data_IF_675956680434
#
_entry.id   IF_675956680434
#
_cell.length_a   1.000
_cell.length_b   1.000
_cell.length_c   1.000
_cell.angle_alpha   90.00
_cell.angle_beta   90.00
_cell.angle_gamma   90.00
#
_symmetry.space_group_name_H-M   'P 1'
#
loop_
_entity.id
_entity.type
_entity.pdbx_description
1 polymer ?
#
# COMPACT_ATOMS: atom_id res chain seq x y z
N UNK A 1 -15.98 7.30 18.05
CA UNK A 1 -16.26 6.20 17.67
C UNK A 1 -15.11 5.32 17.52
N UNK A 2 -14.88 4.23 18.05
CA UNK A 2 -13.86 2.93 18.28
C UNK A 2 -13.28 2.80 17.08
N UNK A 3 -11.92 2.89 16.56
CA UNK A 3 -11.28 2.96 15.82
C UNK A 3 -11.02 1.50 15.39
N UNK A 4 -11.27 0.79 14.26
CA UNK A 4 -10.93 -0.59 13.71
C UNK A 4 -9.97 -0.61 13.97
N UNK A 5 -9.22 -1.36 15.51
CA UNK A 5 -7.63 -1.86 15.48
C UNK A 5 -6.89 -2.80 14.54
N UNK A 6 -7.84 -3.81 14.36
CA UNK A 6 -7.31 -4.53 13.23
C UNK A 6 -6.92 -4.22 11.70
N UNK A 7 -7.51 -2.75 11.52
CA UNK A 7 -7.49 -2.18 10.31
C UNK A 7 -5.93 -1.29 10.26
N UNK A 8 -5.70 -0.71 11.87
CA UNK A 8 -4.31 -0.26 12.01
C UNK A 8 -3.32 -1.16 12.13
N UNK A 9 -3.66 -2.63 12.47
CA UNK A 9 -2.35 -3.71 13.04
C UNK A 9 -2.14 -4.54 11.33
N UNK A 10 -3.09 -4.28 10.99
CA UNK A 10 -3.25 -5.25 9.00
C UNK A 10 -2.34 -3.94 8.38
N UNK A 11 -2.36 -2.45 8.34
CA UNK A 11 -1.29 -1.75 7.70
C UNK A 11 -0.13 -1.57 8.58
N UNK A 12 0.08 -1.89 9.82
CA UNK A 12 1.37 -1.78 10.27
C UNK A 12 1.81 -3.18 9.77
N UNK A 13 1.25 -4.46 9.57
CA UNK A 13 1.77 -5.19 8.78
C UNK A 13 2.50 -5.54 7.22
N UNK A 14 1.71 -4.55 6.80
CA UNK A 14 1.57 -4.54 5.41
C UNK A 14 2.79 -3.83 4.94
N UNK A 15 2.88 -2.53 5.84
CA UNK A 15 3.92 -1.68 5.39
C UNK A 15 5.29 -2.17 6.36
N UNK A 16 5.07 -3.08 7.14
CA UNK A 16 6.20 -4.15 7.39
C UNK A 16 6.77 -4.87 6.09
N UNK A 17 5.98 -5.77 5.80
CA UNK A 17 5.87 -6.47 4.64
C UNK A 17 6.46 -6.20 3.27
N UNK A 18 6.38 -4.82 3.19
CA UNK A 18 6.62 -3.82 2.08
C UNK A 18 8.09 -3.42 2.28
N UNK A 19 8.58 -2.83 3.49
CA UNK A 19 9.69 -2.24 3.58
C UNK A 19 10.74 -3.51 3.72
N UNK A 20 10.32 -4.50 4.44
CA UNK A 20 11.27 -5.92 4.13
C UNK A 20 11.56 -6.22 2.41
N UNK A 21 10.29 -6.26 1.82
CA UNK A 21 10.24 -6.99 0.46
C UNK A 21 11.73 -6.14 -0.15
N UNK A 22 11.55 -4.63 -0.09
CA UNK A 22 12.41 -3.48 -0.55
C UNK A 22 13.40 -4.17 -0.01
N UNK A 23 14.18 -4.35 1.66
CA UNK A 23 15.42 -5.05 1.84
C UNK A 23 15.46 -6.17 1.02
N UNK A 24 15.04 -6.84 1.11
CA UNK A 24 15.12 -8.44 0.67
C UNK A 24 15.48 -8.22 -0.72
N UNK A 25 15.43 -7.88 -1.21
CA UNK A 25 15.04 -7.40 -2.83
C UNK A 25 16.28 -6.88 -3.21
N UNK A 26 16.57 -5.91 -2.80
CA UNK A 26 17.97 -4.95 -2.57
C UNK A 26 18.99 -6.22 -2.40
N UNK A 27 19.58 -6.77 -1.15
CA UNK A 27 20.28 -7.48 -0.78
C UNK A 27 20.04 -8.47 -1.26
N UNK A 28 19.36 -9.48 -2.01
CA UNK A 28 19.47 -10.57 -2.96
C UNK A 28 20.17 -10.18 -4.74
N UNK A 29 19.29 -8.91 -4.74
CA UNK A 29 19.41 -8.95 -6.56
C UNK A 29 19.96 -7.90 -7.32
N UNK A 30 20.32 -7.11 -6.37
CA UNK A 30 20.98 -5.60 -6.92
C UNK A 30 20.27 -5.01 -8.19
N UNK A 31 18.90 -4.76 -7.50
CA UNK A 31 17.82 -3.78 -8.46
C UNK A 31 16.23 -4.03 -8.16
N UNK A 32 15.74 -3.03 -8.96
CA UNK A 32 14.16 -3.98 -8.77
C UNK A 32 13.93 -5.41 -9.28
N UNK A 33 13.40 -6.44 -8.62
CA UNK A 33 13.37 -7.49 -9.41
C UNK A 33 12.33 -7.80 -10.16
N UNK A 34 12.61 -8.71 -11.09
CA UNK A 34 11.29 -9.37 -11.96
C UNK A 34 11.03 -10.36 -10.97
N UNK A 35 9.47 -10.76 -11.06
CA UNK A 35 8.94 -11.64 -10.33
C UNK A 35 9.58 -12.74 -10.26
N UNK A 36 10.31 -13.62 -9.33
CA UNK A 36 11.01 -14.63 -8.65
C UNK A 36 9.96 -15.93 -9.91
N UNK A 37 11.56 -16.58 -10.39
CA UNK A 37 10.84 -17.71 -11.22
C UNK A 37 10.40 -18.66 -10.37
N UNK A 38 9.48 -18.80 -10.15
CA UNK A 38 8.74 -19.77 -9.15
C UNK A 38 8.71 -21.08 -9.97
N UNK A 39 9.12 -21.60 -11.15
CA UNK A 39 9.05 -22.52 -11.64
C UNK A 39 9.87 -23.70 -11.37
N UNK A 40 11.33 -23.42 -10.49
CA UNK A 40 11.94 -24.71 -9.40
C UNK A 40 12.00 -25.29 -8.38
N UNK A 41 10.80 -26.03 -8.14
CA UNK A 41 10.45 -26.27 -6.83
C UNK A 41 11.43 -27.73 -6.57
N UNK A 42 11.96 -28.20 -7.14
CA UNK A 42 12.38 -29.43 -7.29
C UNK A 42 14.13 -29.67 -6.83
N UNK A 43 14.39 -29.44 -5.35
CA UNK A 43 15.45 -29.76 -4.90
C UNK A 43 15.45 -30.05 -3.43
N UNK A 44 15.80 -30.72 -2.52
CA UNK A 44 15.89 -31.07 -1.39
C UNK A 44 15.16 -30.43 -0.68
N UNK A 45 15.07 -30.56 1.51
CA UNK A 45 14.33 -29.56 2.29
C UNK A 45 15.48 -28.59 2.65
N UNK A 46 16.47 -28.00 2.32
CA UNK A 46 17.50 -26.69 2.27
C UNK A 46 16.95 -25.69 1.35
N UNK A 47 16.57 -26.34 -0.05
CA UNK A 47 15.95 -25.56 -0.83
C UNK A 47 13.87 -25.31 -1.02
N UNK A 48 13.61 -26.05 -0.46
CA UNK A 48 12.22 -26.03 -0.12
C UNK A 48 12.19 -25.19 1.01
N UNK A 49 12.84 -24.72 1.96
CA UNK A 49 12.84 -23.91 3.55
C UNK A 49 13.51 -22.85 2.45
N UNK A 50 14.37 -22.14 2.10
CA UNK A 50 14.57 -21.15 0.81
C UNK A 50 13.76 -20.58 -0.12
N UNK A 51 12.79 -21.49 -0.57
CA UNK A 51 12.12 -21.10 -1.95
C UNK A 51 10.60 -20.69 -0.56
N UNK A 52 10.15 -21.41 0.31
CA UNK A 52 9.86 -21.12 1.27
C UNK A 52 9.71 -19.67 1.86
N UNK A 53 10.82 -18.95 2.07
CA UNK A 53 11.25 -17.77 2.62
C UNK A 53 10.99 -17.02 1.38
N UNK A 54 11.54 -16.84 0.36
CA UNK A 54 11.76 -16.07 -1.05
C UNK A 54 10.40 -16.01 -1.26
N UNK A 55 8.92 -17.24 -1.06
CA UNK A 55 7.84 -16.97 -1.42
C UNK A 55 6.87 -15.91 -0.60
N UNK A 56 7.48 -15.91 0.70
CA UNK A 56 6.84 -15.00 2.03
C UNK A 56 7.53 -13.41 2.10
N UNK A 57 8.81 -13.67 1.61
CA UNK A 57 9.20 -12.79 1.11
C UNK A 57 8.83 -11.65 -0.19
N UNK A 58 8.28 -12.85 -1.15
CA UNK A 58 7.22 -11.88 -2.33
C UNK A 58 6.24 -10.84 -1.68
N UNK A 59 5.37 -11.79 -0.37
CA UNK A 59 4.46 -11.52 -0.02
C UNK A 59 4.30 -9.73 0.03
N UNK A 60 5.13 -9.43 0.46
CA UNK A 60 5.83 -7.64 0.70
C UNK A 60 5.27 -6.83 -0.71
N UNK A 61 5.65 -7.32 -1.84
CA UNK A 61 5.47 -6.75 -3.14
C UNK A 61 3.51 -6.68 -3.12
N UNK A 62 3.35 -7.84 -2.80
CA UNK A 62 1.86 -7.76 -2.98
C UNK A 62 1.05 -6.97 -2.00
N UNK A 63 1.82 -6.60 -0.84
CA UNK A 63 0.97 -6.04 0.36
C UNK A 63 0.45 -4.44 0.06
N UNK A 64 0.93 -3.68 -1.76
CA UNK A 64 0.62 -2.93 -1.71
C UNK A 64 -0.96 -2.86 -2.11
N UNK A 65 -1.53 -4.32 -2.14
CA UNK A 65 -3.26 -4.35 -2.84
C UNK A 65 -3.40 -4.39 -1.43
N UNK A 66 -3.26 -4.60 -0.45
CA UNK A 66 -3.57 -4.35 0.50
C UNK A 66 -3.69 -3.10 1.18
N UNK A 67 -3.01 -2.19 0.97
CA UNK A 67 -3.10 -0.92 1.19
C UNK A 67 -4.18 -0.29 0.03
N UNK A 68 -4.25 -0.84 -0.82
CA UNK A 68 -5.45 0.06 -1.75
C UNK A 68 -6.68 -0.49 -1.68
N UNK A 69 -7.24 -1.53 -1.12
CA UNK A 69 -8.36 -2.42 -0.45
C UNK A 69 -8.45 -1.39 0.61
N UNK A 70 -7.85 -0.97 1.53
CA UNK A 70 -8.22 -0.58 2.64
C UNK A 70 -8.54 0.47 2.72
N UNK A 71 -7.38 1.85 1.63
CA UNK A 71 -7.72 2.99 1.49
C UNK A 71 -9.57 3.13 0.59
N UNK A 72 -9.32 1.85 -0.27
CA UNK A 72 -10.93 1.98 -0.56
C UNK A 72 -11.84 1.83 0.70
N UNK A 73 -11.75 0.94 1.49
CA UNK A 73 -12.75 0.90 2.80
C UNK A 73 -12.56 1.83 3.45
N UNK A 74 -11.44 2.58 4.31
CA UNK A 74 -11.70 3.56 5.05
C UNK A 74 -12.04 5.12 4.64
N UNK A 75 -11.95 5.45 3.02
CA UNK A 75 -12.32 6.41 2.70
C UNK A 75 -14.10 6.30 2.40
N UNK A 76 -14.25 5.16 2.05
CA UNK A 76 -15.81 4.57 1.73
C UNK A 76 -16.52 4.58 3.23
N UNK A 77 -15.69 4.19 4.41
CA UNK A 77 -17.22 4.14 5.63
C UNK A 77 -16.48 5.57 5.87
N UNK A 78 -15.52 6.35 5.95
CA UNK A 78 -15.77 7.89 6.93
C UNK A 78 -16.75 8.88 5.76
N UNK A 79 -16.58 8.70 4.48
CA UNK A 79 -17.82 9.11 3.85
C UNK A 79 -18.84 9.16 3.86
N UNK A 80 -19.64 8.01 3.67
CA UNK A 80 -20.94 7.37 4.32
C UNK A 80 -21.26 8.26 5.34
N UNK A 81 -20.44 7.84 6.40
CA UNK A 81 -20.86 8.91 7.85
C UNK A 81 -21.16 10.16 7.91
N UNK A 82 -19.81 11.14 6.85
CA UNK A 82 -20.50 12.27 6.52
C UNK A 82 -21.91 12.55 6.18
N UNK A 83 -22.07 11.50 5.13
CA UNK A 83 -22.95 11.88 4.11
C UNK A 83 -24.48 11.74 4.90
N UNK A 84 -24.19 10.60 6.23
CA UNK A 84 -25.33 10.58 6.83
C UNK A 84 -25.49 11.74 7.85
N UNK A 85 -24.68 12.53 8.84
CA UNK A 85 -24.58 13.29 9.27
C UNK A 85 -24.82 15.10 8.65
N UNK A 86 -25.38 14.97 7.82
CA UNK A 86 -25.50 16.19 7.14
C UNK A 86 -25.09 16.31 5.91
N UNK A 87 -24.78 15.77 5.16
CA UNK A 87 -24.34 15.97 3.54
C UNK A 87 -22.47 15.94 3.81
N UNK A 88 -22.22 15.82 2.44
CA UNK A 88 -20.69 16.00 2.21
C UNK A 88 -20.49 17.04 1.38
N UNK A 89 -19.81 18.16 2.15
CA UNK A 89 -19.40 19.05 1.66
C UNK A 89 -17.63 18.76 1.22
N UNK A 90 -17.47 18.58 -0.45
CA UNK A 90 -16.34 18.25 -1.30
C UNK A 90 -15.12 19.36 -1.09
N UNK A 91 -15.18 20.33 -1.47
CA UNK A 91 -14.34 21.11 -1.13
C UNK A 91 -13.44 20.96 0.22
N UNK A 92 -14.13 21.08 1.33
CA UNK A 92 -13.29 20.22 2.38
C UNK A 92 -13.27 19.08 2.46
N UNK A 93 -13.56 17.82 1.84
CA UNK A 93 -13.32 17.13 1.62
C UNK A 93 -12.05 16.74 1.61
N UNK A 94 -11.88 17.04 0.25
CA UNK A 94 -10.32 17.36 -0.48
C UNK A 94 -9.69 18.09 0.07
N UNK A 95 -10.12 19.34 1.03
CA UNK A 95 -8.79 20.18 1.63
C UNK A 95 -8.22 19.22 2.91
N UNK A 96 -8.87 18.29 3.63
CA UNK A 96 -8.62 17.29 4.26
C UNK A 96 -7.88 15.89 4.38
N UNK A 97 -8.08 16.18 2.15
CA UNK A 97 -7.09 14.75 2.02
C UNK A 97 -5.81 15.26 1.76
N UNK A 98 -5.84 16.68 1.43
CA UNK A 98 -4.94 17.39 0.99
C UNK A 98 -3.43 17.58 1.88
N UNK A 99 -4.44 18.04 2.93
CA UNK A 99 -3.67 18.32 4.56
C UNK A 99 -3.10 16.89 5.15
N UNK A 100 -3.43 16.03 4.78
CA UNK A 100 -3.08 14.55 5.55
C UNK A 100 -2.18 13.94 4.76
N UNK A 101 -2.08 14.34 3.20
CA UNK A 101 -1.10 13.38 2.39
C UNK A 101 0.45 14.51 1.64
N UNK A 102 -0.09 15.58 1.40
CA UNK A 102 0.63 16.65 0.92
C UNK A 102 2.12 16.96 1.98
N UNK A 103 1.79 17.44 3.34
CA UNK A 103 2.62 18.10 4.29
C UNK A 103 3.72 17.02 4.68
N UNK A 104 3.40 15.99 4.75
CA UNK A 104 4.17 14.64 5.27
C UNK A 104 5.40 14.22 3.77
N UNK A 105 4.60 14.24 2.62
CA UNK A 105 4.67 14.17 1.17
C UNK A 105 6.21 14.90 0.84
N UNK A 106 5.87 16.01 1.66
CA UNK A 106 7.02 17.27 1.02
C UNK A 106 8.23 17.04 2.04
N UNK A 107 7.22 16.77 3.50
CA UNK A 107 8.75 16.76 4.67
C UNK A 107 9.65 15.01 4.30
N UNK A 108 9.23 14.09 3.55
CA UNK A 108 9.94 13.12 2.89
C UNK A 108 10.96 13.44 1.49
N UNK A 109 10.36 14.12 0.87
CA UNK A 109 11.26 14.82 -0.06
C UNK A 109 12.39 15.79 0.54
N UNK A 110 12.30 16.57 1.04
CA UNK A 110 13.41 17.04 2.06
C UNK A 110 14.61 16.23 2.91
N UNK A 111 13.46 15.31 3.37
CA UNK A 111 14.69 14.12 4.22
C UNK A 111 15.72 13.40 2.69
N UNK A 112 15.23 12.80 1.68
CA UNK A 112 15.35 12.51 0.52
C UNK A 112 16.91 13.62 0.65
N UNK A 113 16.47 14.72 0.35
CA UNK A 113 17.25 16.06 -0.12
C UNK A 113 18.85 15.94 0.82
N UNK A 114 18.41 15.76 2.19
CA UNK A 114 19.35 16.27 3.11
C UNK A 114 19.96 14.73 3.63
N UNK A 115 19.49 13.75 3.77
CA UNK A 115 19.73 12.63 4.24
C UNK A 115 21.02 11.84 3.22
N UNK A 116 22.43 11.76 4.33
CA UNK A 116 23.61 11.48 3.77
C UNK A 116 23.17 9.38 4.00
N UNK A 117 22.16 9.33 4.39
CA UNK A 117 21.89 7.20 4.69
C UNK A 117 20.94 7.22 3.55
N UNK A 118 21.31 7.41 1.72
CA UNK A 118 20.12 7.01 1.05
C UNK A 118 20.76 6.64 -0.01
N UNK A 119 20.27 5.64 -1.05
CA UNK A 119 20.76 5.26 -2.07
C UNK A 119 20.12 6.45 -3.10
N UNK A 120 21.09 7.28 -3.82
CA UNK A 120 20.74 8.69 -5.05
C UNK A 120 20.77 8.22 -6.12
N UNK A 121 19.62 7.54 -6.91
CA UNK A 121 19.87 6.41 -7.70
C UNK A 121 20.04 7.48 -9.26
N UNK A 122 19.43 8.42 -9.07
CA UNK A 122 19.17 9.62 -9.91
C UNK A 122 19.88 11.05 -9.56
N UNK A 123 19.91 11.78 -10.84
CA UNK A 123 19.98 13.07 -10.23
C UNK A 123 18.94 13.97 -10.16
N UNK A 124 19.06 15.09 -8.99
CA UNK A 124 17.88 16.17 -8.95
C UNK A 124 17.78 16.87 -9.98
N UNK A 125 16.56 16.97 -10.85
CA UNK A 125 16.57 18.11 -11.67
C UNK A 125 15.47 18.61 -11.60
N UNK A 126 14.88 19.20 -12.66
CA UNK A 126 13.30 19.93 -12.90
C UNK A 126 12.38 19.04 -12.47
N UNK A 127 12.39 18.25 -12.81
CA UNK A 127 11.05 16.99 -12.33
C UNK A 127 10.87 16.98 -11.21
N UNK A 128 11.41 17.64 -10.03
CA UNK A 128 11.21 17.67 -8.59
C UNK A 128 9.81 18.37 -8.75
N UNK A 129 10.13 19.42 -9.67
CA UNK A 129 8.68 20.01 -9.43
C UNK A 129 7.31 19.50 -9.52
N UNK A 130 7.45 18.29 -10.45
CA UNK A 130 5.73 17.53 -10.50
C UNK A 130 6.16 16.54 -9.59
N UNK A 131 7.45 15.97 -9.22
CA UNK A 131 7.12 15.25 -7.74
C UNK A 131 6.39 15.85 -6.73
N UNK A 132 6.84 17.01 -6.38
CA UNK A 132 6.24 17.64 -5.67
C UNK A 132 4.62 17.92 -5.62
N UNK A 133 4.25 18.40 -6.93
CA UNK A 133 2.69 18.58 -7.25
C UNK A 133 2.27 17.26 -7.26
N UNK A 134 2.91 15.94 -6.78
CA UNK A 134 2.48 14.76 -6.90
C UNK A 134 1.64 14.53 -8.43
N UNK A 135 2.25 15.26 -9.41
CA UNK A 135 2.09 14.91 -10.68
C UNK A 135 3.00 13.94 -11.74
N UNK A 136 3.76 12.65 -10.50
CA UNK A 136 4.18 12.03 -11.54
C UNK A 136 4.13 10.98 -12.49
N UNK A 137 3.00 10.65 -12.34
CA UNK A 137 2.12 9.91 -13.28
C UNK A 137 2.07 10.25 -14.97
N UNK A 138 2.70 11.53 -15.00
CA UNK A 138 1.98 12.14 -16.60
C UNK A 138 3.65 11.76 -17.03
N UNK A 139 4.54 11.25 -16.58
CA UNK A 139 5.78 10.51 -17.09
C UNK A 139 5.80 9.06 -16.38
N UNK A 140 5.72 7.89 -17.09
CA UNK A 140 6.00 6.84 -16.18
C UNK A 140 7.09 6.59 -15.96
N UNK A 141 8.18 7.08 -16.31
CA UNK A 141 9.92 6.65 -15.71
C UNK A 141 9.72 7.12 -14.63
N UNK A 142 9.26 8.64 -14.65
CA UNK A 142 9.68 9.59 -13.88
C UNK A 142 8.69 8.78 -12.20
N UNK A 143 7.58 8.32 -12.62
CA UNK A 143 6.83 7.96 -11.88
C UNK A 143 6.97 6.43 -11.07
N UNK A 144 7.78 5.62 -11.22
CA UNK A 144 8.85 4.99 -10.49
C UNK A 144 10.21 4.78 -10.58
N UNK A 145 11.16 5.59 -11.08
CA UNK A 145 12.46 5.75 -10.76
C UNK A 145 12.66 6.92 -10.08
N UNK A 146 12.35 7.71 -10.42
CA UNK A 146 12.49 9.50 -10.10
C UNK A 146 12.78 9.59 -8.58
N UNK A 147 13.94 9.64 -7.66
CA UNK A 147 14.15 9.86 -6.41
C UNK A 147 13.91 8.47 -5.97
N UNK A 148 12.54 8.36 -5.13
CA UNK A 148 11.77 7.35 -4.55
C UNK A 148 10.75 6.63 -5.67
N UNK A 149 11.29 5.28 -5.57
CA UNK A 149 10.00 4.40 -6.70
C UNK A 149 8.79 4.31 -6.21
N UNK A 150 9.01 4.07 -4.41
CA UNK A 150 7.74 4.27 -3.87
C UNK A 150 6.94 5.05 -3.67
N UNK A 151 7.37 6.03 -3.96
CA UNK A 151 6.26 7.74 -4.66
C UNK A 151 4.91 7.24 -5.73
N UNK A 152 5.42 5.87 -6.80
CA UNK A 152 4.35 6.04 -7.45
C UNK A 152 2.89 5.83 -6.72
N UNK A 153 2.90 4.96 -5.94
CA UNK A 153 1.15 4.85 -5.11
C UNK A 153 0.72 6.44 -4.24
N UNK A 154 1.48 7.34 -4.05
CA UNK A 154 0.89 8.65 -3.76
C UNK A 154 0.09 9.00 -5.09
N UNK A 155 1.45 9.03 -5.95
CA UNK A 155 0.77 9.68 -7.19
C UNK A 155 -0.61 8.75 -7.95
N UNK A 156 -0.66 7.69 -7.53
CA UNK A 156 -1.94 6.75 -8.24
C UNK A 156 -2.85 7.24 -6.71
N UNK A 157 -2.83 7.29 -5.72
CA UNK A 157 -3.93 7.61 -4.39
C UNK A 157 -4.60 8.59 -4.97
N UNK A 158 -3.58 10.08 -5.45
CA UNK A 158 -4.44 11.15 -5.73
C UNK A 158 -5.20 10.67 -7.10
N UNK A 159 -5.19 10.19 -7.44
CA UNK A 159 -5.91 10.25 -8.69
C UNK A 159 -7.28 9.15 -8.24
N UNK A 160 -7.08 8.41 -7.55
CA UNK A 160 -8.55 8.16 -6.58
C UNK A 160 -8.95 9.22 -6.03
N UNK A 161 -8.17 9.88 -5.54
CA UNK A 161 -8.60 10.71 -4.99
C UNK A 161 -10.16 11.81 -5.81
N UNK A 162 -8.85 12.17 -6.63
CA UNK A 162 -9.73 12.98 -7.92
C UNK A 162 -10.92 12.25 -8.16
N UNK A 163 -11.24 10.93 -8.36
CA UNK A 163 -12.36 10.49 -9.23
C UNK A 163 -13.51 9.95 -7.80
N UNK A 164 -13.28 9.78 -6.92
CA UNK A 164 -13.72 9.23 -5.21
C UNK A 164 -14.81 9.86 -5.11
N UNK A 165 -15.93 11.35 -5.33
CA UNK A 165 -17.06 11.19 -5.29
C UNK A 165 -17.80 10.70 -6.54
N UNK A 166 -17.17 10.68 -7.49
CA UNK A 166 -17.69 9.66 -8.82
C UNK A 166 -17.98 8.12 -8.28
N UNK A 167 -16.55 7.53 -7.86
CA UNK A 167 -17.14 5.94 -7.23
C UNK A 167 -17.80 6.09 -6.14
N UNK A 168 -17.78 6.84 -5.32
CA UNK A 168 -19.01 6.83 -4.09
C UNK A 168 -20.53 7.19 -4.42
N UNK A 169 -20.59 8.16 -5.19
CA UNK A 169 -22.38 8.44 -5.66
C UNK A 169 -22.75 7.01 -6.62
N UNK A 170 -21.81 6.64 -7.27
CA UNK A 170 -21.97 5.16 -8.05
C UNK A 170 -22.53 3.66 -7.03
N UNK A 171 -20.97 4.07 -6.26
CA UNK A 171 -20.97 3.02 -5.33
C UNK A 171 -22.95 2.75 -4.32
N UNK A 172 -23.26 4.10 -4.02
CA UNK A 172 -24.37 4.18 -3.23
C UNK A 172 -25.46 3.98 -3.78
N UNK A 173 -25.39 4.26 -5.20
CA UNK A 173 -26.73 3.83 -5.98
C UNK A 173 -26.75 2.38 -6.25
N UNK A 174 -25.67 1.58 -6.94
CA UNK A 174 -26.14 0.34 -7.33
C UNK A 174 -25.71 -0.58 -6.34
N UNK A 175 -25.57 -0.05 -4.84
CA UNK A 175 -24.72 -1.33 -4.35
C UNK A 175 -23.76 -1.74 -4.49
N UNK A 176 -23.31 -3.01 -3.53
CA UNK A 176 -21.77 -3.35 -3.34
C UNK A 176 -21.22 -4.51 -4.34
N UNK A 177 -22.29 -5.21 -4.59
CA UNK A 177 -22.08 -6.02 -5.82
C UNK A 177 -21.92 -5.61 -7.31
N UNK A 178 -22.69 -4.41 -7.71
CA UNK A 178 -22.36 -4.31 -8.84
C UNK A 178 -21.46 -3.28 -8.76
N UNK A 179 -21.32 -2.91 -7.58
CA UNK A 179 -20.36 -1.54 -7.56
C UNK A 179 -18.57 -2.83 -7.88
N UNK A 180 -18.50 -3.56 -7.02
CA UNK A 180 -17.51 -4.16 -7.29
C UNK A 180 -17.33 -4.91 -8.86
N UNK A 181 -18.70 -5.14 -9.56
CA UNK A 181 -18.65 -5.93 -10.83
C UNK A 181 -18.01 -5.15 -11.73
N UNK A 182 -18.37 -3.54 -11.66
CA UNK A 182 -18.32 -2.30 -12.44
C UNK A 182 -16.73 -1.60 -12.42
N UNK A 183 -16.30 -2.06 -11.25
CA UNK A 183 -14.87 -1.50 -10.45
C UNK A 183 -13.90 -2.53 -11.25
N UNK A 184 -14.17 -4.32 -11.35
CA UNK A 184 -13.74 -5.06 -11.80
C UNK A 184 -13.42 -4.68 -13.56
N UNK A 185 -14.43 -4.43 -13.84
CA UNK A 185 -15.01 -5.04 -15.19
C UNK A 185 -14.06 -3.53 -15.95
N UNK A 186 -14.19 -2.25 -15.22
CA UNK A 186 -13.46 -0.83 -15.88
C UNK A 186 -11.77 -1.68 -15.58
N UNK A 187 -11.41 -1.97 -14.85
CA UNK A 187 -10.08 -2.01 -14.19
C UNK A 187 -9.39 -3.13 -14.97
N UNK A 188 -10.08 -4.16 -14.94
CA UNK A 188 -9.69 -5.29 -16.14
C UNK A 188 -9.79 -4.96 -17.78
N UNK A 189 -10.66 -4.33 -18.28
CA UNK A 189 -10.62 -3.52 -19.41
C UNK A 189 -9.44 -2.78 -19.89
N UNK A 190 -9.07 -1.92 -18.82
CA UNK A 190 -8.11 -0.96 -18.80
C UNK A 190 -6.54 -1.40 -19.07
N UNK A 191 -6.39 -2.50 -18.35
CA UNK A 191 -5.36 -3.56 -18.43
C UNK A 191 -5.43 -3.98 -19.48
N UNK A 192 -6.52 -5.09 -20.02
CA UNK A 192 -5.96 -5.62 -21.37
C UNK A 192 -5.93 -4.47 -22.34
N UNK A 193 -6.57 -3.26 -22.62
CA UNK A 193 -6.65 -2.63 -23.59
C UNK A 193 -4.71 -1.96 -23.37
N UNK A 194 -4.05 -1.56 -22.41
CA UNK A 194 -2.73 -1.08 -22.23
C UNK A 194 -1.41 -2.48 -22.39
N UNK A 195 -1.88 -3.73 -22.21
CA UNK A 195 -1.32 -4.81 -22.58
C UNK A 195 -1.47 -5.82 -23.86
N UNK A 196 -2.74 -5.31 -24.37
CA UNK A 196 -3.21 -6.44 -25.64
C UNK A 196 -2.84 -5.23 -26.73
N UNK A 197 -3.87 -4.62 -26.75
CA UNK A 197 -4.42 -4.32 -28.59
C UNK A 197 -3.10 -2.92 -28.65
N UNK A 198 -3.22 -2.20 -27.25
CA UNK A 198 -2.11 -1.04 -27.14
C UNK A 198 -1.15 -1.50 -26.43
N UNK A 199 0.01 -2.25 -26.29
CA UNK A 199 1.11 -2.88 -25.06
C UNK A 199 1.74 -1.34 -24.72
N UNK A 200 1.35 -1.22 -23.82
CA UNK A 200 2.38 -0.30 -22.89
C UNK A 200 3.09 -1.00 -22.26
N UNK A 201 4.27 0.21 -21.49
CA UNK A 201 5.48 -0.18 -20.45
C UNK A 201 4.17 -1.02 -19.21
N UNK A 202 4.69 -1.96 -18.57
CA UNK A 202 3.87 -2.86 -17.73
C UNK A 202 3.85 -2.03 -16.33
N UNK A 203 4.58 -0.62 -16.26
CA UNK A 203 4.73 -0.12 -14.83
C UNK A 203 2.89 0.94 -15.39
N UNK A 204 2.53 1.07 -16.18
CA UNK A 204 1.03 1.84 -16.26
C UNK A 204 -0.54 1.07 -16.13
N UNK A 205 0.43 -0.52 -15.72
CA UNK A 205 -0.72 -1.17 -15.17
C UNK A 205 -0.58 -1.86 -13.75
N UNK A 206 0.76 -1.40 -13.67
CA UNK A 206 1.08 -1.62 -12.36
C UNK A 206 0.19 -1.08 -11.17
N UNK A 207 0.22 0.82 -11.62
CA UNK A 207 -0.04 1.25 -10.51
C UNK A 207 0.51 2.83 -11.58
N UNK A 208 0.67 3.12 -12.88
CA UNK A 208 0.74 4.27 -13.43
C UNK A 208 -0.49 4.72 -13.96
N UNK A 209 -1.71 3.98 -13.94
CA UNK A 209 -2.93 4.41 -13.67
C UNK A 209 -3.96 4.23 -12.99
N UNK A 210 -4.59 4.76 -11.88
CA UNK A 210 -5.06 4.21 -11.04
C UNK A 210 -6.52 3.07 -11.45
N UNK A 211 -7.20 3.31 -12.37
CA UNK A 211 -7.89 2.68 -13.53
C UNK A 211 -7.41 1.54 -12.81
N UNK A 212 -6.49 0.57 -13.55
CA UNK A 212 -5.78 -0.39 -13.84
C UNK A 212 -5.82 -1.25 -11.96
N UNK A 213 -5.66 -0.57 -10.98
CA UNK A 213 -5.75 -0.94 -9.71
C UNK A 213 -7.28 -0.72 -9.15
N UNK A 214 -8.10 -0.38 -9.62
CA UNK A 214 -9.71 0.27 -9.36
C UNK A 214 -10.20 -1.51 -8.72
N UNK A 215 -10.60 -2.55 -9.77
CA UNK A 215 -10.80 -3.47 -8.73
C UNK A 215 -9.99 -4.28 -7.34
N UNK A 216 -9.05 -3.67 -6.88
CA UNK A 216 -8.85 -3.37 -4.98
C UNK A 216 -8.91 -2.13 -4.75
N UNK A 217 -9.57 -1.53 -5.44
CA UNK A 217 -9.92 0.19 -4.47
C UNK A 217 -11.64 -0.26 -4.37
N UNK A 218 -12.28 -0.61 -5.55
CA UNK A 218 -13.86 -1.20 -5.60
C UNK A 218 -14.13 -2.17 -4.31
N UNK A 219 -13.23 -3.35 -4.26
CA UNK A 219 -13.53 -4.27 -3.24
C UNK A 219 -13.22 -3.60 -1.71
N UNK A 220 -12.10 -3.05 -1.93
CA UNK A 220 -12.20 -2.18 -0.33
C UNK A 220 -14.02 -1.42 0.21
N UNK A 221 -14.07 -0.76 -0.99
CA UNK A 221 -15.64 0.25 -0.99
C UNK A 221 -16.69 -0.69 -0.20
N UNK A 222 -16.64 -1.69 -1.10
CA UNK A 222 -17.63 -2.57 -1.30
C UNK A 222 -17.72 -3.66 0.05
N UNK A 223 -16.82 -3.88 0.54
CA UNK A 223 -16.18 -4.69 1.79
C UNK A 223 -16.90 -3.47 2.83
N UNK A 224 -16.61 -2.13 2.54
CA UNK A 224 -16.91 -1.07 3.86
C UNK A 224 -18.18 -1.23 3.59
N UNK A 225 -19.22 -1.42 2.57
CA UNK A 225 -20.49 -1.61 2.35
C UNK A 225 -21.31 -3.04 3.29
N UNK A 226 -20.65 -3.72 2.79
CA UNK A 226 -21.25 -5.03 3.28
C UNK A 226 -20.88 -5.31 5.09
N UNK A 227 -19.95 -4.88 5.51
CA UNK A 227 -20.02 -4.62 6.82
C UNK A 227 -20.89 -3.75 7.72
N UNK A 228 -21.22 -2.64 7.27
CA UNK A 228 -22.34 -2.02 7.53
C UNK A 228 -23.28 -2.65 7.57
N UNK A 229 -24.01 -3.53 7.07
CA UNK A 229 -24.64 -4.30 6.45
C UNK A 229 -24.92 -5.55 7.54
N UNK A 230 -23.94 -6.73 7.61
CA UNK A 230 -23.52 -7.68 8.10
C UNK A 230 -22.30 -7.83 9.22
N UNK A 231 -21.72 -6.89 9.76
CA UNK A 231 -20.42 -6.62 10.52
C UNK A 231 -20.21 -7.89 11.26
N UNK A 232 -20.74 -8.89 12.01
CA UNK A 232 -20.57 -10.00 12.63
C UNK A 232 -20.01 -11.02 11.82
N UNK A 233 -20.88 -11.53 10.21
CA UNK A 233 -20.84 -12.30 9.84
C UNK A 233 -18.90 -12.03 8.82
N UNK A 234 -19.20 -10.79 8.52
CA UNK A 234 -17.65 -10.47 7.99
C UNK A 234 -16.55 -10.59 8.60
N UNK A 235 -16.43 -9.99 10.09
CA UNK A 235 -15.64 -10.22 11.00
C UNK A 235 -15.53 -11.07 11.29
N UNK A 236 -16.32 -12.53 11.43
CA UNK A 236 -16.16 -13.89 12.08
C UNK A 236 -15.31 -14.17 10.31
N UNK A 237 -15.11 -14.58 8.85
CA UNK A 237 -14.98 -14.58 7.87
C UNK A 237 -13.33 -13.88 8.17
N UNK A 238 -12.81 -12.71 8.39
CA UNK A 238 -11.88 -12.17 7.81
C UNK A 238 -10.92 -12.02 8.73
N UNK A 239 -11.33 -12.44 10.05
CA UNK A 239 -10.55 -12.23 11.84
C UNK A 239 -10.53 -13.54 12.10
N UNK A 240 -11.43 -14.37 11.84
CA UNK A 240 -11.54 -15.78 12.98
C UNK A 240 -10.86 -17.01 11.72
N UNK A 241 -9.95 -16.69 11.45
CA UNK A 241 -9.32 -17.63 10.27
C UNK A 241 -9.91 -18.06 8.71
N UNK A 242 -10.71 -18.34 8.75
CA UNK A 242 -11.20 -18.76 7.32
C UNK A 242 -11.02 -17.79 6.10
N UNK A 243 -10.80 -16.44 6.33
CA UNK A 243 -10.45 -15.58 4.99
C UNK A 243 -8.72 -16.12 5.14
N UNK A 244 -7.70 -16.21 6.09
CA UNK A 244 -6.51 -16.70 5.87
C UNK A 244 -6.48 -17.95 5.45
N UNK A 245 -7.18 -18.63 5.49
CA UNK A 245 -6.83 -20.67 4.90
C UNK A 245 -6.96 -20.14 3.87
N UNK A 246 -8.44 -19.32 2.91
CA UNK A 246 -8.76 -19.40 2.05
C UNK A 246 -7.66 -18.46 0.94
N UNK A 247 -6.88 -17.48 1.62
CA UNK A 247 -5.77 -16.50 1.45
C UNK A 247 -4.15 -17.20 0.95
N UNK A 248 -4.66 -18.61 1.78
CA UNK A 248 -3.47 -19.29 1.86
C UNK A 248 -3.36 -20.29 0.76
N UNK A 249 -4.46 -20.60 0.51
CA UNK A 249 -4.82 -21.73 -0.36
C UNK A 249 -4.78 -20.91 -1.95
N UNK A 250 -5.20 -20.01 -1.89
CA UNK A 250 -5.59 -19.38 -3.01
C UNK A 250 -4.35 -18.53 -3.21
N UNK A 251 -3.60 -18.06 -2.59
CA UNK A 251 -1.97 -17.43 -3.33
C UNK A 251 -1.22 -17.92 -4.01
N UNK A 252 -1.04 -19.40 -4.18
CA UNK A 252 -0.34 -20.15 -5.22
C UNK A 252 -0.46 -19.90 -6.32
N UNK A 253 -2.10 -20.37 -6.39
CA UNK A 253 -2.83 -19.95 -7.21
C UNK A 253 -2.60 -18.42 -8.10
N UNK A 254 -2.90 -17.77 -7.66
CA UNK A 254 -2.92 -16.26 -8.18
C UNK A 254 -1.70 -15.93 -8.77
N UNK A 255 -0.10 -16.46 -7.74
CA UNK A 255 1.13 -16.59 -8.55
C UNK A 255 1.05 -17.14 -10.08
N UNK A 256 0.10 -18.18 -10.17
CA UNK A 256 0.46 -18.37 -11.92
C UNK A 256 -0.25 -17.44 -12.46
N UNK A 257 -1.14 -16.68 -12.27
CA UNK A 257 -1.36 -15.72 -13.17
C UNK A 257 -0.23 -14.68 -13.89
N UNK A 258 0.93 -15.09 -12.90
CA UNK A 258 2.19 -14.23 -13.67
C UNK A 258 2.55 -14.57 -15.28
N UNK A 259 2.14 -15.82 -15.41
CA UNK A 259 3.09 -16.96 -16.77
C UNK A 259 2.40 -16.45 -17.85
N UNK A 260 1.22 -16.16 -17.56
CA UNK A 260 0.36 -15.56 -19.31
C UNK A 260 -0.43 -14.24 -19.57
N UNK A 261 0.03 -13.49 -20.44
CA UNK A 261 -0.28 -12.20 -21.05
C UNK A 261 -1.83 -11.84 -20.18
N UNK A 262 -3.19 -12.75 -20.70
CA UNK A 262 -4.42 -12.67 -20.54
C UNK A 262 -4.31 -12.74 -19.23
N UNK A 263 -3.62 -13.98 -18.33
CA UNK A 263 -4.01 -13.74 -17.21
C UNK A 263 -3.72 -12.80 -16.21
N UNK A 264 -2.48 -12.32 -16.20
CA UNK A 264 -2.04 -11.14 -15.99
C UNK A 264 -2.75 -9.42 -15.80
N UNK A 265 -3.76 -9.86 -16.81
CA UNK A 265 -5.07 -8.58 -16.48
C UNK A 265 -5.16 -8.80 -14.87
N UNK A 266 -5.19 -10.15 -14.75
CA UNK A 266 -6.20 -10.22 -13.40
C UNK A 266 -5.14 -10.37 -11.93
N UNK A 267 -3.62 -10.65 -12.21
CA UNK A 267 -2.61 -10.57 -11.01
C UNK A 267 -2.99 -10.13 -9.84
N UNK A 268 -3.02 -8.67 -10.03
CA UNK A 268 -2.68 -7.70 -8.59
C UNK A 268 -3.86 -8.02 -8.51
N UNK A 269 -5.20 -7.95 -9.02
CA UNK A 269 -6.58 -7.97 -8.12
C UNK A 269 -5.95 -9.09 -7.03
N UNK A 270 -5.95 -10.53 -7.80
CA UNK A 270 -6.35 -11.95 -7.23
C UNK A 270 -4.94 -11.83 -5.97
N UNK A 271 -3.74 -11.90 -6.25
CA UNK A 271 -2.72 -11.57 -5.57
C UNK A 271 -3.11 -10.62 -4.35
N UNK A 272 -3.40 -9.48 -4.64
CA UNK A 272 -3.52 -8.42 -3.98
C UNK A 272 -4.55 -8.81 -2.67
N UNK A 273 -5.82 -9.06 -3.13
CA UNK A 273 -6.86 -10.05 -2.23
C UNK A 273 -6.49 -11.46 -1.38
N UNK A 274 -5.41 -12.36 -2.21
CA UNK A 274 -4.86 -12.88 -1.11
C UNK A 274 -4.42 -12.89 -0.19
N UNK A 275 -3.34 -11.68 -0.24
CA UNK A 275 -2.28 -11.10 0.59
C UNK A 275 -3.21 -10.08 1.58
N UNK A 276 -4.15 -9.63 1.32
CA UNK A 276 -5.28 -8.87 2.15
C UNK A 276 -5.88 -9.71 3.14
N UNK A 277 -6.01 -10.74 2.90
CA UNK A 277 -7.07 -12.17 3.71
C UNK A 277 -6.25 -12.72 4.20
N UNK A 278 -4.43 -12.77 4.53
CA UNK A 278 -3.48 -13.02 5.32
C UNK A 278 -3.34 -12.44 6.12
N UNK A 279 -2.99 -11.12 5.82
CA UNK A 279 -2.55 -9.84 6.77
C UNK A 279 -3.80 -10.02 7.79
N UNK A 280 -5.27 -9.73 6.96
CA UNK A 280 -5.72 -9.39 8.08
C UNK A 280 -6.46 -10.58 8.87
N UNK A 281 -6.00 -11.71 8.54
CA UNK A 281 -6.10 -12.45 9.93
C UNK A 281 -5.05 -12.93 10.96
N UNK A 282 -3.95 -12.52 10.13
CA UNK A 282 -3.21 -12.46 10.80
C UNK A 282 -3.25 -11.34 12.03
N UNK A 283 -4.02 -10.45 11.67
CA UNK A 283 -3.56 -8.95 11.76
C UNK A 283 -5.42 -9.40 13.66
N UNK A 284 -6.23 -10.33 13.00
CA UNK A 284 -7.16 -10.91 14.14
C UNK A 284 -6.41 -11.42 15.05
N UNK A 285 -5.70 -12.13 14.41
CA UNK A 285 -4.74 -13.03 15.47
C UNK A 285 -3.93 -12.18 16.55
N UNK A 286 -3.58 -11.64 16.24
CA UNK A 286 -2.42 -10.55 16.38
C UNK A 286 -3.66 -9.61 17.35
N UNK A 287 -4.32 -8.91 17.32
CA UNK A 287 -5.70 -8.32 18.23
C UNK A 287 -5.91 -9.11 19.32
N UNK A 288 -5.74 -10.31 19.72
CA UNK A 288 -5.78 -11.16 20.71
C UNK A 288 -4.78 -10.68 21.71
N UNK A 289 -3.74 -10.20 21.40
CA UNK A 289 -2.48 -9.74 22.44
C UNK A 289 -2.86 -8.73 22.66
N UNK A 290 -2.52 -7.73 23.63
CA UNK A 290 -2.85 -6.61 24.15
C UNK A 290 -1.09 -5.49 23.41
N UNK A 291 -0.40 -6.10 23.87
CA UNK A 291 0.97 -5.76 23.54
C UNK A 291 1.70 -5.80 22.11
N UNK A 292 1.48 -6.40 21.42
CA UNK A 292 1.49 -6.59 19.93
C UNK A 292 0.45 -6.15 19.08
N UNK A 293 -0.70 -5.78 19.96
CA UNK A 293 -1.87 -5.16 19.11
C UNK A 293 -1.18 -3.93 18.82
N UNK A 294 -1.20 -3.47 20.28
CA UNK A 294 -0.87 -1.67 20.50
C UNK A 294 0.57 -1.55 19.37
N UNK A 295 1.40 -2.36 19.69
CA UNK A 295 2.50 -2.16 19.02
C UNK A 295 2.54 -2.29 17.45
N UNK A 296 1.62 -3.12 16.34
CA UNK A 296 1.58 -3.28 15.13
C UNK A 296 0.35 -1.88 14.84
N UNK A 297 -0.47 -2.27 15.53
CA UNK A 297 -1.26 -0.69 15.71
C UNK A 297 -0.55 0.73 15.50
N UNK A 298 0.03 0.98 16.39
CA UNK A 298 1.10 2.01 16.19
C UNK A 298 2.00 2.00 14.75
N UNK A 299 2.52 1.10 14.45
CA UNK A 299 3.27 0.84 13.51
C UNK A 299 1.78 1.14 11.99
N UNK A 300 0.93 0.78 12.36
CA UNK A 300 -0.10 0.92 11.39
C UNK A 300 -0.70 2.64 11.55
N UNK A 301 -0.86 3.06 12.03
CA UNK A 301 -0.85 4.29 12.57
C UNK A 301 -0.32 5.25 11.77
N UNK A 302 0.77 4.83 11.99
CA UNK A 302 2.01 6.10 11.39
C UNK A 302 2.90 5.51 9.70
N UNK A 303 1.89 4.30 9.21
CA UNK A 303 2.40 3.55 8.44
C UNK A 303 2.87 4.76 7.14
N UNK A 304 2.01 5.65 7.06
CA UNK A 304 1.83 6.62 5.90
C UNK A 304 3.72 7.24 5.76
N UNK A 305 4.29 7.66 6.93
CA UNK A 305 5.89 7.98 7.44
C UNK A 305 6.73 7.13 7.05
N UNK A 306 6.44 5.99 7.12
CA UNK A 306 7.18 4.61 6.78
C UNK A 306 7.15 4.27 5.30
N UNK A 307 6.22 4.21 5.24
CA UNK A 307 5.78 4.52 4.16
C UNK A 307 7.24 5.18 2.72
N UNK A 308 6.62 6.70 2.98
CA UNK A 308 6.78 7.50 2.33
C UNK A 308 9.18 8.05 2.46
N UNK A 309 9.18 7.20 3.75
CA UNK A 309 10.46 7.01 3.61
C UNK A 309 11.72 5.97 3.30
N UNK A 310 10.67 4.51 3.92
CA UNK A 310 11.73 3.25 3.56
C UNK A 310 12.60 3.05 2.71
N UNK A 311 12.38 2.85 1.12
CA UNK A 311 13.12 2.35 0.39
C UNK A 311 14.38 2.81 0.12
N UNK A 312 14.53 4.53 0.04
CA UNK A 312 16.09 4.67 0.00
C UNK A 312 17.14 4.52 0.76
N UNK A 313 16.51 4.64 2.55
CA UNK A 313 17.26 3.61 3.23
C UNK A 313 17.48 2.42 3.28
N UNK A 314 16.51 1.63 2.96
CA UNK A 314 16.60 -0.13 2.96
C UNK A 314 17.64 -0.38 2.05
N UNK A 315 17.48 0.27 0.47
CA UNK A 315 18.43 0.19 -0.59
C UNK A 315 19.73 0.95 0.07
N UNK A 316 19.92 2.14 0.74
CA UNK A 316 21.29 2.66 0.83
C UNK A 316 21.62 0.94 1.36
N UNK A 317 21.19 0.73 2.86
CA UNK A 317 21.43 -0.75 3.84
C UNK A 317 22.19 -1.84 3.10
N UNK A 318 21.12 -2.14 1.93
CA UNK A 318 20.95 -3.73 1.45
C UNK A 318 22.16 -3.91 0.48
N UNK A 319 22.27 -2.44 -0.28
CA UNK A 319 23.46 -2.53 -1.24
C UNK A 319 24.82 -2.73 -0.12
N UNK A 320 25.24 -2.31 0.56
CA UNK A 320 26.23 -1.99 2.01
C UNK A 320 26.53 -3.62 2.31
N UNK A 321 25.28 -3.80 2.87
CA UNK A 321 25.39 -5.67 3.58
C UNK A 321 25.45 -6.97 2.76
N UNK A 322 25.62 -6.58 1.36
CA UNK A 322 25.61 -7.48 0.27
C UNK A 322 26.14 -9.06 0.63
N UNK A 323 27.54 -8.60 0.78
CA UNK A 323 28.77 -9.74 1.24
C UNK A 323 28.14 -10.54 2.66
N UNK A 324 27.27 -9.90 3.59
CA UNK A 324 27.12 -10.81 4.92
C UNK A 324 26.46 -11.79 4.71
N UNK A 325 26.53 -12.89 5.30
CA UNK A 325 25.76 -14.31 5.14
C UNK A 325 23.98 -13.41 5.38
N UNK A 326 23.30 -14.92 4.97
CA UNK A 326 22.11 -14.56 5.02
C UNK A 326 21.06 -14.76 6.81
N UNK A 327 21.97 -15.15 7.64
CA UNK A 327 21.72 -15.21 8.58
C UNK A 327 22.07 -13.86 9.76
N UNK A 328 22.89 -13.20 9.10
CA UNK A 328 23.14 -11.71 9.20
C UNK A 328 22.60 -10.60 8.84
N UNK A 329 21.80 -10.72 7.35
CA UNK A 329 20.75 -10.18 6.99
C UNK A 329 19.69 -10.35 7.80
N UNK A 330 19.25 -11.29 8.03
CA UNK A 330 17.91 -11.61 9.14
C UNK A 330 18.45 -10.97 10.63
N UNK A 331 19.42 -10.61 11.21
CA UNK A 331 19.47 -10.02 12.62
C UNK A 331 19.52 -8.66 12.10
N UNK A 332 19.99 -8.04 10.67
CA UNK A 332 20.17 -6.71 10.31
C UNK A 332 18.75 -6.31 10.14
N UNK A 333 17.89 -7.38 9.77
CA UNK A 333 16.77 -6.93 9.75
C UNK A 333 15.73 -6.20 10.10
N UNK A 334 15.38 -6.68 11.36
CA UNK A 334 14.63 -6.32 11.96
C UNK A 334 14.71 -5.19 12.85
N UNK A 335 15.99 -4.92 13.65
CA UNK A 335 16.34 -3.99 14.12
C UNK A 335 16.10 -2.48 12.91
N UNK A 336 16.63 -2.97 11.71
CA UNK A 336 16.45 -1.88 10.86
C UNK A 336 15.14 -1.36 10.16
N UNK A 337 13.98 -2.33 10.56
CA UNK A 337 12.63 -2.40 10.51
C UNK A 337 12.07 -1.35 11.59
N UNK A 338 12.87 -1.66 12.30
CA UNK A 338 12.28 -0.98 14.03
C UNK A 338 12.59 0.10 13.87
N UNK A 339 13.93 0.51 13.51
CA UNK A 339 14.20 1.86 13.51
C UNK A 339 13.57 3.15 12.95
N UNK A 340 13.33 2.08 11.23
CA UNK A 340 13.02 3.08 10.09
C UNK A 340 11.12 3.07 10.38
N UNK A 341 11.12 2.35 11.31
CA UNK A 341 9.17 2.73 11.89
C UNK A 341 9.21 3.83 12.78
N UNK A 342 10.39 3.78 13.61
CA UNK A 342 10.24 4.94 14.54
C UNK A 342 10.56 6.68 13.89
N UNK A 343 11.75 6.29 13.46
CA UNK A 343 11.73 7.82 12.27
C UNK A 343 10.71 7.67 11.31
N UNK A 344 10.08 6.70 10.69
CA UNK A 344 8.66 7.40 10.01
C UNK A 344 8.02 7.74 10.58
N UNK A 345 7.54 7.32 11.58
CA UNK A 345 6.40 7.83 13.28
C UNK A 345 7.03 9.07 13.70
N UNK A 346 8.05 9.65 13.91
CA UNK A 346 8.83 10.73 14.42
C UNK A 346 8.06 12.26 13.36
N UNK A 347 8.73 11.91 11.95
CA UNK A 347 8.45 13.03 10.94
C UNK A 347 7.07 13.05 10.83
N UNK A 348 6.18 11.81 10.86
CA UNK A 348 4.45 11.63 10.46
C UNK A 348 4.07 12.88 11.95
N UNK A 349 4.49 12.29 12.97
CA UNK A 349 3.94 13.15 14.12
C UNK A 349 4.25 14.59 14.20
N UNK A 350 5.59 14.48 13.83
CA UNK A 350 6.59 15.99 13.69
C UNK A 350 5.65 17.12 12.88
N UNK A 351 5.52 16.34 11.85
CA UNK A 351 4.67 16.97 10.80
C UNK A 351 3.55 17.40 11.25
N UNK A 352 2.38 16.41 11.92
CA UNK A 352 1.16 17.17 11.91
C UNK A 352 0.97 17.91 12.96
N UNK A 353 1.84 17.90 13.98
CA UNK A 353 2.22 18.96 14.84
C UNK A 353 2.40 20.20 14.30
N UNK A 354 3.37 20.20 13.42
CA UNK A 354 3.36 21.67 12.15
C UNK A 354 2.02 21.89 12.19
N UNK A 355 1.58 21.24 11.46
CA UNK A 355 0.14 21.49 10.26
C UNK A 355 -0.98 22.08 11.54
N UNK A 356 -1.05 21.11 12.96
CA UNK A 356 -2.06 22.04 13.00
C UNK A 356 -1.69 23.39 13.98
N UNK A 357 -0.64 23.58 14.41
CA UNK A 357 -0.03 24.62 15.30
C UNK A 357 -0.43 25.98 13.34
N UNK A 358 0.04 25.53 12.87
CA UNK A 358 -0.02 26.53 11.32
C UNK A 358 -2.17 26.73 11.44
N UNK A 359 -2.37 25.57 11.69
CA UNK A 359 -4.32 25.97 11.29
C UNK A 359 -4.47 26.56 12.26
N UNK A 360 -4.25 26.38 13.37
CA UNK A 360 -4.52 27.03 14.77
C UNK A 360 -4.77 28.75 14.91
N UNK A 361 -3.40 29.02 14.46
CA UNK A 361 -2.79 30.46 13.99
C UNK A 361 -3.95 31.17 13.10
N UNK A 362 -4.46 30.43 12.02
CA UNK A 362 -5.52 31.16 11.26
C UNK A 362 -7.13 31.07 11.63
N UNK A 363 -7.22 30.57 13.32
CA UNK A 363 -8.70 30.75 13.36
C UNK A 363 -8.41 32.28 14.17
N UNK A 364 -9.28 33.72 14.02
CA UNK A 364 -9.65 34.25 14.57
C UNK A 364 -9.83 33.86 16.35
N UNK A 365 -9.09 34.70 17.20
CA UNK A 365 -9.53 34.79 18.48
C UNK A 365 -11.17 34.99 18.48
N UNK A 366 -11.87 33.73 19.13
CA UNK A 366 -12.85 34.06 20.06
C UNK A 366 -13.59 35.53 19.99
N UNK A 367 -14.68 36.36 19.55
CA UNK A 367 -15.01 37.03 19.88
C UNK A 367 -15.73 37.34 21.47
#
# INVERSE_FOLDING_TARGET
>A
MKRLLWIDISKGLAILFVAYFHFFATYFQHGVLPPPDWSNLAAGTLTTLRLAWFKISGLGFHAVGVFIILSGWTLMQSTARRAENGGIAWGPWYWARFMRLYPMYWVAHLVYLVSPFIARLEPVDDRIILSLLGLRFIDIEMNFMYLNAAWWYFAMLIQFYLIFPLLFWTARRVGPWWFLFIGCAAGFLARYVLLVPWPQNGLWVLGGFAICRLPEFALGMSLAMWHKQSPARQEWFLLRGAGFVAGLILYPAALQLYHGLYEYIFVDFATGTCCMLEIVGIAGFISLFDSPAKLFGLVGLYSYGLYLTHQPYVIWLGLRIREVPVWGFLLICIPTLAVLSAWGMLLEKGTNALVNKLLSLKRPAPA
#
